data_IF_462028060247
#
_entry.id   IF_462028060247
#
_cell.length_a   1.000
_cell.length_b   1.000
_cell.length_c   1.000
_cell.angle_alpha   90.00
_cell.angle_beta   90.00
_cell.angle_gamma   90.00
#
_symmetry.space_group_name_H-M   'P 1'
#
loop_
_entity.id
_entity.type
_entity.pdbx_description
1 polymer ?
#
# COMPACT_ATOMS: atom_id res chain seq x y z
N UNK A 1 -32.89 -10.72 6.65
CA UNK A 1 -32.52 -11.88 5.65
C UNK A 1 -30.84 -11.97 5.58
N UNK A 2 -30.88 -13.28 5.43
CA UNK A 2 -29.72 -13.29 5.79
C UNK A 2 -28.94 -13.87 3.94
N UNK A 3 -28.49 -13.06 3.61
CA UNK A 3 -27.18 -13.55 2.30
C UNK A 3 -26.62 -14.40 2.55
N UNK A 4 -27.82 -15.43 1.97
CA UNK A 4 -25.93 -16.58 1.65
C UNK A 4 -24.93 -15.98 0.46
N UNK A 5 -24.13 -15.09 0.54
CA UNK A 5 -22.99 -15.29 -0.77
C UNK A 5 -22.46 -16.72 -0.62
N UNK A 6 -22.60 -17.20 -1.89
CA UNK A 6 -21.48 -18.47 -2.12
C UNK A 6 -19.96 -18.33 -2.09
N UNK A 7 -19.18 -18.90 -1.33
CA UNK A 7 -18.39 -18.61 -0.80
C UNK A 7 -17.17 -18.32 -2.00
N UNK A 8 -16.69 -17.05 -2.11
CA UNK A 8 -15.70 -16.68 -3.16
C UNK A 8 -14.31 -17.58 -3.35
N UNK A 9 -14.10 -17.86 -4.57
CA UNK A 9 -13.59 -19.22 -5.21
C UNK A 9 -11.89 -18.80 -4.98
N UNK A 10 -11.50 -19.74 -4.05
CA UNK A 10 -10.15 -19.82 -3.79
C UNK A 10 -9.14 -19.71 -4.74
N UNK A 11 -8.54 -18.64 -4.46
CA UNK A 11 -7.11 -17.64 -5.47
C UNK A 11 -5.83 -18.66 -4.53
N UNK A 12 -5.53 -19.45 -5.49
CA UNK A 12 -3.95 -20.03 -5.14
C UNK A 12 -3.21 -19.18 -5.00
N UNK A 13 -2.07 -19.69 -4.83
CA UNK A 13 -1.14 -18.66 -4.40
C UNK A 13 -0.11 -18.46 -5.73
N UNK A 14 -0.60 -19.38 -6.99
CA UNK A 14 0.48 -18.95 -8.08
C UNK A 14 -0.65 -18.05 -8.42
N UNK A 15 -2.25 -18.00 -8.72
CA UNK A 15 -3.05 -17.19 -8.97
C UNK A 15 -2.49 -15.22 -8.24
N UNK A 16 -2.34 -15.72 -7.29
CA UNK A 16 -1.97 -14.70 -6.24
C UNK A 16 -0.47 -14.16 -6.83
N UNK A 17 0.48 -14.67 -6.81
CA UNK A 17 1.84 -14.46 -7.60
C UNK A 17 1.32 -13.38 -9.01
N UNK A 18 0.69 -14.54 -9.95
CA UNK A 18 0.25 -13.73 -11.08
C UNK A 18 -0.27 -12.36 -11.06
N UNK A 19 -0.80 -11.94 -10.61
CA UNK A 19 -1.90 -11.25 -10.07
C UNK A 19 -0.80 -9.80 -10.08
N UNK A 20 0.00 -10.63 -8.46
CA UNK A 20 1.08 -9.44 -8.36
C UNK A 20 2.20 -8.70 -9.43
N UNK A 21 2.34 -9.41 -10.03
CA UNK A 21 3.09 -9.59 -11.29
C UNK A 21 2.62 -8.80 -12.53
N UNK A 22 1.17 -8.95 -12.43
CA UNK A 22 0.58 -7.57 -13.19
C UNK A 22 0.90 -6.37 -13.18
N UNK A 23 0.86 -5.95 -12.13
CA UNK A 23 0.87 -4.68 -11.50
C UNK A 23 2.72 -4.30 -11.80
N UNK A 24 2.48 -2.78 -12.88
CA UNK A 24 3.68 -2.19 -12.96
C UNK A 24 4.73 -2.60 -13.96
N UNK A 25 4.35 -2.51 -15.30
CA UNK A 25 5.14 -2.73 -16.10
C UNK A 25 6.25 -2.02 -16.43
N UNK A 26 6.16 -0.45 -16.00
CA UNK A 26 6.67 0.22 -15.48
C UNK A 26 6.40 0.86 -14.35
N UNK A 27 7.46 1.13 -13.56
CA UNK A 27 7.35 1.21 -11.85
C UNK A 27 7.98 2.81 -11.81
N UNK A 28 9.08 3.06 -12.30
CA UNK A 28 9.46 4.39 -12.21
C UNK A 28 8.76 5.69 -13.15
N UNK A 29 8.37 4.93 -14.56
CA UNK A 29 7.19 5.95 -14.78
C UNK A 29 5.86 6.26 -14.30
N UNK A 30 5.16 4.66 -13.39
CA UNK A 30 4.12 5.30 -12.13
C UNK A 30 4.63 6.50 -11.39
N UNK A 31 5.67 5.97 -10.71
CA UNK A 31 6.41 7.40 -9.49
C UNK A 31 6.08 8.49 -10.52
N UNK A 32 6.79 8.66 -10.99
CA UNK A 32 6.92 10.09 -12.10
C UNK A 32 5.96 10.94 -12.15
N UNK A 33 4.90 10.02 -12.68
CA UNK A 33 3.71 10.82 -13.40
C UNK A 33 2.35 10.62 -12.29
N UNK A 34 2.51 10.01 -11.01
CA UNK A 34 1.46 10.07 -9.78
C UNK A 34 1.84 10.66 -8.94
N UNK A 35 1.00 12.18 -9.22
CA UNK A 35 1.15 13.00 -8.11
C UNK A 35 1.17 12.58 -6.86
N UNK A 36 1.89 13.01 -5.74
CA UNK A 36 2.02 12.62 -4.40
C UNK A 36 0.37 12.82 -3.50
N UNK A 37 0.28 12.29 -2.40
CA UNK A 37 -0.93 12.60 -1.89
C UNK A 37 -1.14 14.01 -1.12
N UNK A 38 -2.46 14.95 -1.40
CA UNK A 38 -2.18 16.04 -0.16
C UNK A 38 -1.39 15.81 1.07
N UNK A 39 -0.93 16.91 1.40
CA UNK A 39 0.03 17.02 2.74
C UNK A 39 -1.24 17.22 3.99
N UNK A 40 -1.92 17.97 3.87
CA UNK A 40 -3.26 17.80 4.98
C UNK A 40 -3.83 16.49 4.94
N UNK A 41 -4.05 15.71 4.07
CA UNK A 41 -4.75 13.92 4.07
C UNK A 41 -3.56 13.22 5.04
N UNK A 42 -1.93 13.34 4.72
CA UNK A 42 -1.17 12.98 5.46
C UNK A 42 -1.21 12.93 7.11
N UNK A 43 -1.42 14.70 7.12
CA UNK A 43 -1.18 15.36 8.68
C UNK A 43 -2.05 14.95 9.68
N UNK A 44 -3.46 14.56 8.90
CA UNK A 44 -4.60 14.38 9.56
C UNK A 44 -4.75 12.82 9.81
N UNK A 45 -4.61 11.52 9.04
CA UNK A 45 -4.10 10.40 9.46
C UNK A 45 -3.06 10.23 10.90
N UNK A 46 -1.82 10.99 10.55
CA UNK A 46 -0.72 11.17 11.25
C UNK A 46 -1.45 11.38 12.96
N UNK A 47 -1.91 12.33 12.75
CA UNK A 47 -2.34 12.80 13.98
C UNK A 47 -3.67 12.16 14.65
N UNK A 48 -4.50 11.47 14.34
CA UNK A 48 -5.67 10.62 14.61
C UNK A 48 -4.99 9.40 14.57
N UNK A 49 -3.80 8.54 14.49
CA UNK A 49 -3.43 7.39 14.98
C UNK A 49 -2.85 7.55 15.99
N UNK A 50 -3.46 5.87 16.38
CA UNK A 50 -2.66 5.85 17.49
C UNK A 50 -1.42 5.74 18.41
N UNK A 51 -0.81 5.40 16.69
CA UNK A 51 1.00 5.81 17.04
C UNK A 51 1.31 5.69 15.47
N UNK A 52 2.99 5.45 15.25
CA UNK A 52 3.38 5.75 14.09
C UNK A 52 3.69 4.50 13.06
N UNK A 53 3.56 3.35 13.70
CA UNK A 53 3.35 1.99 13.13
C UNK A 53 2.28 1.60 12.02
N UNK A 54 2.33 2.01 10.63
CA UNK A 54 1.76 1.49 9.47
C UNK A 54 1.50 0.47 9.21
N UNK A 55 0.67 -0.32 9.23
CA UNK A 55 0.39 -1.67 7.81
C UNK A 55 0.16 -1.21 6.43
N UNK A 56 1.03 -0.79 5.06
CA UNK A 56 1.08 -0.79 4.03
C UNK A 56 0.32 -1.87 3.01
N UNK A 57 -0.90 -1.51 2.63
CA UNK A 57 -1.46 -3.51 1.69
C UNK A 57 -1.66 -2.20 0.15
N UNK A 58 -0.73 -2.73 -0.92
CA UNK A 58 -0.82 -2.33 -2.35
C UNK A 58 0.35 -1.05 -1.93
N UNK A 59 1.31 -1.16 -1.12
CA UNK A 59 2.42 0.05 -0.95
C UNK A 59 2.85 0.28 -2.71
N UNK A 60 2.57 0.01 -3.93
CA UNK A 60 3.33 -0.34 -5.23
C UNK A 60 4.49 0.07 -4.96
N UNK A 61 5.29 1.83 -5.64
CA UNK A 61 6.46 2.10 -5.37
C UNK A 61 6.60 2.87 -4.41
N UNK A 62 5.25 3.23 -3.14
CA UNK A 62 5.61 3.47 -1.62
C UNK A 62 5.52 5.28 -1.92
N UNK A 63 5.14 5.74 -2.97
CA UNK A 63 4.76 7.07 -2.48
C UNK A 63 4.57 7.24 -1.07
N UNK A 64 2.91 7.18 -0.66
CA UNK A 64 2.63 7.55 0.83
C UNK A 64 3.52 6.93 1.98
N UNK A 65 4.14 5.87 1.75
CA UNK A 65 5.33 5.46 2.34
C UNK A 65 6.04 6.54 2.51
N UNK A 66 7.06 7.01 1.55
CA UNK A 66 7.79 8.37 1.49
C UNK A 66 7.52 9.29 2.77
N UNK A 67 6.07 9.84 2.36
CA UNK A 67 5.04 11.07 2.97
C UNK A 67 5.15 10.67 4.29
N UNK A 68 4.70 9.64 4.72
CA UNK A 68 4.63 9.20 6.19
C UNK A 68 5.83 9.55 6.66
N UNK A 69 6.92 8.57 6.38
CA UNK A 69 8.24 9.04 6.91
C UNK A 69 8.74 10.33 7.09
N UNK A 70 8.30 11.14 5.78
CA UNK A 70 9.04 12.39 6.01
C UNK A 70 8.07 13.57 7.24
N UNK A 71 7.09 13.33 7.03
CA UNK A 71 5.81 14.32 7.59
C UNK A 71 6.20 14.03 9.53
N UNK A 72 6.50 12.53 9.67
CA UNK A 72 6.03 12.20 11.36
C UNK A 72 7.16 11.16 11.49
N UNK A 73 8.51 10.79 10.80
CA UNK A 73 9.50 9.79 11.25
C UNK A 73 8.44 8.44 11.57
N UNK A 74 7.27 8.48 10.75
CA UNK A 74 6.17 7.37 10.62
C UNK A 74 7.21 6.04 10.21
N UNK A 75 6.97 4.89 10.68
CA UNK A 75 7.20 3.31 9.69
C UNK A 75 6.03 2.34 9.12
N UNK A 76 6.40 2.27 7.57
CA UNK A 76 5.10 1.81 7.22
C UNK A 76 6.24 0.43 6.88
N UNK A 77 5.26 -0.48 6.75
CA UNK A 77 5.50 -2.42 6.60
C UNK A 77 5.01 -2.46 5.22
N UNK A 78 5.09 -3.55 4.53
CA UNK A 78 4.83 -4.25 3.62
C UNK A 78 3.79 -5.72 3.93
N UNK A 79 2.73 -5.89 3.21
CA UNK A 79 1.76 -7.23 4.09
C UNK A 79 3.02 -8.69 3.59
N UNK A 80 3.92 -8.59 2.69
CA UNK A 80 4.83 -9.60 2.27
C UNK A 80 5.87 -9.61 3.17
N UNK A 81 6.52 -8.30 3.84
CA UNK A 81 7.69 -8.58 4.79
C UNK A 81 8.88 -8.30 4.03
N UNK A 82 8.94 -8.27 2.49
CA UNK A 82 9.94 -8.20 1.76
C UNK A 82 10.20 -6.63 1.54
N UNK A 83 11.59 -5.84 2.28
CA UNK A 83 11.86 -4.82 1.72
C UNK A 83 12.65 -5.11 0.32
N UNK A 84 11.95 -4.06 -0.79
CA UNK A 84 12.74 -3.28 -1.53
C UNK A 84 12.70 -2.22 -1.64
N UNK A 85 13.87 -1.56 -1.72
CA UNK A 85 14.27 -0.50 -2.17
C UNK A 85 13.79 0.65 -2.65
N UNK A 86 13.00 1.25 -2.43
CA UNK A 86 12.19 2.30 -3.21
C UNK A 86 12.99 3.23 -3.67
#
# INVERSE_FOLDING_TARGET
MSSTEPPAPAITPAQRRSTGESFGIDPARYDRTRPPYPQAMIDRIVESSPGSNYLNAGCGTGIEARQFRAGAGCRTRRPDGRLRTA
#
